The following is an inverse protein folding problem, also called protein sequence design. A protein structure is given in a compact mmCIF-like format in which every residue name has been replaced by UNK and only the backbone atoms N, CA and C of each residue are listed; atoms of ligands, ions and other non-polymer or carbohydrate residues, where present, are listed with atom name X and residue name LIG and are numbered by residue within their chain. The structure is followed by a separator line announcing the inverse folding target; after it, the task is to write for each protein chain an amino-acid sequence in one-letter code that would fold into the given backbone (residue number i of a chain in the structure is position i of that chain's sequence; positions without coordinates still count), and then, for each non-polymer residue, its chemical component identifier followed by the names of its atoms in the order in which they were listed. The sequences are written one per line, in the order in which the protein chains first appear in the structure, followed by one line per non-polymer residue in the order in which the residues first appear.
data_IF_499298190272
#
_entry.id   IF_499298190272
#
_cell.length_a   1.000
_cell.length_b   1.000
_cell.length_c   1.000
_cell.angle_alpha   90.00
_cell.angle_beta   90.00
_cell.angle_gamma   90.00
#
_symmetry.space_group_name_H-M   'P 1'
#
loop_
_entity.id
_entity.type
_entity.pdbx_description
1 polymer ?
#
# COMPACT_ATOMS: atom_id res chain seq x y z
N UNK A 1 22.08 7.77 1.17
CA UNK A 1 22.77 7.36 0.16
C UNK A 1 23.41 8.44 -0.99
N UNK A 2 24.92 8.58 -1.44
CA UNK A 2 25.15 9.28 -2.88
C UNK A 2 24.99 9.05 -3.77
N UNK A 3 23.89 9.70 -4.84
CA UNK A 3 24.17 9.53 -5.96
C UNK A 3 25.39 9.20 -6.95
N UNK A 4 26.07 9.69 -6.42
CA UNK A 4 27.78 10.16 -7.32
C UNK A 4 28.47 8.61 -7.12
N UNK A 5 28.31 7.74 -6.55
CA UNK A 5 28.86 6.67 -6.97
C UNK A 5 28.33 5.42 -7.67
N UNK A 6 27.11 5.74 -8.40
CA UNK A 6 26.34 4.68 -8.98
C UNK A 6 26.23 5.25 -10.42
N UNK A 7 27.54 5.04 -11.42
CA UNK A 7 27.28 5.48 -13.16
C UNK A 7 26.58 4.53 -13.73
N UNK A 8 25.31 4.11 -14.07
CA UNK A 8 24.36 3.58 -14.78
C UNK A 8 25.20 3.48 -15.86
N UNK A 9 25.40 2.53 -16.83
CA UNK A 9 25.50 2.31 -18.30
C UNK A 9 24.24 2.66 -18.85
N UNK A 10 22.66 3.10 -18.37
CA UNK A 10 21.45 3.42 -18.60
C UNK A 10 21.28 4.98 -18.41
N UNK A 11 20.56 5.82 -19.32
CA UNK A 11 19.71 6.79 -19.11
C UNK A 11 18.73 6.67 -17.45
N UNK A 12 18.70 7.66 -16.32
CA UNK A 12 18.67 7.76 -15.11
C UNK A 12 17.46 8.23 -15.53
N UNK A 13 16.57 7.36 -14.72
CA UNK A 13 15.03 8.00 -14.31
C UNK A 13 14.49 8.16 -12.95
N UNK A 14 14.30 9.97 -12.17
CA UNK A 14 13.72 9.57 -11.50
C UNK A 14 12.31 9.18 -11.36
N UNK A 15 11.68 8.69 -10.12
CA UNK A 15 10.42 8.25 -9.76
C UNK A 15 10.25 9.46 -8.39
N UNK A 16 8.90 10.29 -8.26
CA UNK A 16 8.58 10.89 -7.47
C UNK A 16 7.27 10.10 -6.94
N UNK A 17 7.06 9.94 -5.46
CA UNK A 17 5.99 9.05 -4.73
C UNK A 17 5.35 10.42 -4.63
N UNK A 18 4.31 10.17 -4.59
CA UNK A 18 3.17 11.52 -3.52
C UNK A 18 2.01 10.99 -3.36
N UNK A 19 1.36 10.75 -2.03
CA UNK A 19 0.27 10.06 -1.73
C UNK A 19 -1.07 10.84 -2.78
N UNK A 20 -1.11 11.84 -2.81
CA UNK A 20 -2.01 12.49 -3.62
C UNK A 20 -1.66 13.69 -4.54
N UNK A 21 -2.17 13.97 -5.84
CA UNK A 21 -2.25 15.12 -6.94
C UNK A 21 -2.38 16.37 -6.18
N UNK A 22 -2.74 16.52 -5.07
CA UNK A 22 -3.44 17.89 -4.57
C UNK A 22 -1.95 18.06 -3.71
N UNK A 23 -1.18 17.38 -2.71
CA UNK A 23 0.01 17.55 -2.26
C UNK A 23 1.50 18.10 -2.90
N UNK A 24 0.94 17.30 -4.25
CA UNK A 24 1.99 17.70 -4.94
C UNK A 24 2.68 19.37 -5.77
N UNK A 25 4.04 19.70 -5.69
CA UNK A 25 3.95 20.61 -6.13
C UNK A 25 3.76 21.19 -7.59
N UNK A 26 2.85 22.07 -7.40
CA UNK A 26 1.69 22.15 -8.40
C UNK A 26 2.61 23.72 -9.32
N UNK A 27 3.46 24.23 -8.60
CA UNK A 27 4.66 25.30 -9.50
C UNK A 27 5.69 24.83 -9.80
N UNK A 28 6.28 24.00 -10.89
CA UNK A 28 7.53 23.40 -11.30
C UNK A 28 8.60 24.04 -11.83
N UNK A 29 9.68 24.21 -11.35
CA UNK A 29 11.01 24.90 -11.84
C UNK A 29 11.23 24.38 -13.40
N UNK A 30 11.59 25.31 -14.60
CA UNK A 30 11.66 25.11 -16.11
C UNK A 30 12.48 23.92 -15.95
N UNK A 31 13.88 23.68 -15.29
CA UNK A 31 14.69 22.32 -15.24
C UNK A 31 13.69 21.15 -15.14
N UNK A 32 12.55 21.70 -13.84
CA UNK A 32 11.94 19.42 -13.81
C UNK A 32 10.98 19.73 -14.74
N UNK A 33 10.32 20.72 -15.51
CA UNK A 33 9.24 20.33 -16.30
C UNK A 33 10.48 20.06 -17.33
N UNK A 34 11.23 20.23 -17.95
CA UNK A 34 12.52 19.79 -18.93
C UNK A 34 12.34 18.31 -18.49
N UNK A 35 12.64 17.88 -17.29
CA UNK A 35 12.74 16.68 -17.30
C UNK A 35 12.27 15.50 -17.02
N UNK A 36 10.42 15.93 -16.61
CA UNK A 36 9.28 15.31 -16.45
C UNK A 36 9.05 15.32 -18.42
N UNK A 37 9.11 16.66 -19.14
CA UNK A 37 8.82 16.17 -21.03
C UNK A 37 10.23 15.32 -21.46
N UNK A 38 10.97 15.06 -20.86
CA UNK A 38 11.79 13.83 -21.14
C UNK A 38 11.47 12.37 -20.37
N UNK A 39 10.95 12.56 -20.04
CA UNK A 39 10.82 11.16 -19.33
C UNK A 39 11.39 10.91 -18.39
N UNK A 40 12.57 11.85 -17.35
CA UNK A 40 13.61 11.71 -16.73
C UNK A 40 12.82 11.90 -15.46
N UNK A 41 11.78 12.65 -14.84
CA UNK A 41 11.50 12.24 -13.65
C UNK A 41 9.90 12.21 -13.94
N UNK A 42 9.90 11.26 -13.39
CA UNK A 42 8.12 10.34 -13.06
C UNK A 42 7.36 10.61 -12.06
N UNK A 43 6.43 11.77 -12.07
CA UNK A 43 5.41 11.57 -10.72
C UNK A 43 4.60 10.32 -10.82
N UNK A 44 4.13 9.78 -9.66
CA UNK A 44 3.39 8.82 -8.87
C UNK A 44 2.62 9.05 -7.91
N UNK A 45 1.24 9.46 -8.32
CA UNK A 45 0.57 9.42 -7.51
C UNK A 45 -0.26 8.33 -6.99
N UNK A 46 -0.28 7.86 -5.43
CA UNK A 46 -0.55 6.29 -4.84
C UNK A 46 -2.41 6.14 -4.84
N UNK A 47 -2.88 7.82 -4.75
CA UNK A 47 -4.29 7.57 -4.96
C UNK A 47 -4.74 7.54 -6.16
N UNK A 48 -4.07 7.96 -7.12
CA UNK A 48 -4.54 7.56 -8.14
C UNK A 48 -4.06 6.04 -9.28
N UNK A 49 -3.48 5.38 -8.61
CA UNK A 49 -2.93 4.00 -8.84
C UNK A 49 -3.84 2.93 -9.08
N UNK A 50 -4.17 2.64 -10.30
CA UNK A 50 -5.93 1.36 -10.27
C UNK A 50 -4.87 0.50 -11.50
N UNK A 51 -4.75 -0.55 -10.10
CA UNK A 51 -4.33 -2.47 -10.90
C UNK A 51 -5.19 -3.27 -9.74
N UNK A 52 -6.45 -3.59 -10.29
CA UNK A 52 -6.98 -4.74 -9.70
C UNK A 52 -6.30 -6.18 -9.80
N UNK A 53 -5.45 -6.30 -10.42
CA UNK A 53 -4.56 -7.48 -10.44
C UNK A 53 -3.40 -7.25 -9.28
N UNK A 54 -3.01 -6.22 -8.75
CA UNK A 54 -1.97 -6.21 -7.67
C UNK A 54 -2.57 -6.20 -6.62
N UNK A 55 -2.03 -6.88 -5.82
CA UNK A 55 -2.06 -6.98 -4.54
C UNK A 55 -1.62 -5.56 -3.76
N UNK A 56 -0.31 -5.36 -3.93
CA UNK A 56 0.46 -4.24 -3.88
C UNK A 56 -0.49 -3.26 -3.54
N UNK A 57 -0.75 -2.57 -4.92
CA UNK A 57 -1.83 -1.73 -5.39
C UNK A 57 -3.06 -1.63 -4.60
N UNK A 58 -3.21 -2.88 -4.36
CA UNK A 58 -5.04 -2.80 -3.13
C UNK A 58 -4.69 -2.58 -1.97
N UNK A 59 -3.40 -2.97 -1.35
CA UNK A 59 -2.77 -2.45 0.02
C UNK A 59 -2.91 -0.58 0.09
N UNK A 60 -2.12 -0.44 -1.06
CA UNK A 60 -2.07 0.71 -1.40
C UNK A 60 -3.23 2.04 -1.06
N UNK A 61 -4.12 1.52 -1.92
CA UNK A 61 -5.83 1.74 -1.56
C UNK A 61 -6.31 1.88 -0.49
N UNK A 62 -6.15 1.15 0.18
CA UNK A 62 -6.32 0.63 1.37
C UNK A 62 -6.18 1.31 2.55
N UNK A 63 -4.36 2.06 2.35
CA UNK A 63 -4.08 3.40 2.92
C UNK A 63 -4.95 5.14 2.79
N UNK A 64 -4.89 4.81 1.29
CA UNK A 64 -5.01 6.33 1.02
C UNK A 64 -6.68 6.16 0.94
N UNK A 65 -7.36 5.55 0.22
CA UNK A 65 -8.89 5.58 -0.05
C UNK A 65 -9.88 5.54 1.18
N UNK A 66 -11.01 6.55 1.55
CA UNK A 66 -11.90 6.58 2.31
C UNK A 66 -12.24 5.32 3.05
N UNK A 67 -12.58 5.08 4.40
CA UNK A 67 -12.84 3.86 4.87
C UNK A 67 -14.19 3.31 4.50
N UNK A 68 -15.43 3.64 4.10
CA UNK A 68 -15.79 3.38 3.02
C UNK A 68 -15.93 2.53 1.77
N UNK A 69 -14.83 2.53 1.11
CA UNK A 69 -14.29 1.74 -0.01
C UNK A 69 -13.23 0.50 0.62
N UNK A 70 -13.07 0.51 1.70
CA UNK A 70 -12.16 -0.65 2.10
C UNK A 70 -13.01 -2.03 1.84
N UNK A 71 -14.27 -1.97 2.01
CA UNK A 71 -14.65 -3.37 1.91
C UNK A 71 -14.63 -3.96 0.56
N UNK A 72 -15.07 -2.87 -0.44
CA UNK A 72 -14.69 -3.81 -1.86
C UNK A 72 -13.19 -3.47 -2.24
N UNK A 73 -11.80 -2.72 -1.89
CA UNK A 73 -10.44 -3.45 -1.99
C UNK A 73 -10.56 -4.80 -0.84
N UNK A 74 -11.12 -4.79 -0.18
CA UNK A 74 -10.86 -6.50 0.76
C UNK A 74 -11.96 -7.40 -0.45
N UNK A 75 -12.56 -7.11 -1.08
CA UNK A 75 -13.65 -8.42 -1.52
C UNK A 75 -12.56 -8.81 -2.89
N UNK A 76 -12.18 -7.69 -3.41
CA UNK A 76 -11.17 -7.78 -4.43
C UNK A 76 -9.67 -8.84 -4.25
N UNK A 77 -8.99 -8.43 -2.72
CA UNK A 77 -8.10 -8.90 -2.32
C UNK A 77 -8.32 -10.71 -1.84
N UNK A 78 -9.84 -10.83 -1.37
CA UNK A 78 -9.78 -12.15 -0.96
C UNK A 78 -10.16 -13.08 -2.44
N UNK A 79 -9.85 -12.33 -3.67
CA UNK A 79 -10.25 -13.34 -4.92
C UNK A 79 -8.63 -13.59 -5.04
N UNK A 80 -7.33 -13.10 -4.56
CA UNK A 80 -6.51 -13.38 -4.64
C UNK A 80 -5.61 -14.37 -3.74
N UNK A 81 -4.64 -15.09 -4.16
CA UNK A 81 -4.21 -15.93 -3.11
C UNK A 81 -2.66 -14.99 -2.57
N UNK A 82 -3.32 -14.68 -1.06
CA UNK A 82 -2.54 -13.53 -0.29
C UNK A 82 -1.91 -14.77 0.44
N UNK A 83 -0.07 -14.32 0.68
CA UNK A 83 0.79 -15.04 1.80
C UNK A 83 0.26 -14.55 3.02
N UNK A 84 0.82 -15.10 3.76
CA UNK A 84 0.31 -15.05 5.58
C UNK A 84 0.47 -13.13 6.00
N UNK A 85 1.92 -13.37 5.82
CA UNK A 85 2.64 -11.76 5.92
C UNK A 85 2.03 -10.56 5.48
N UNK A 86 1.61 -10.92 3.94
CA UNK A 86 0.44 -9.99 3.71
C UNK A 86 -1.21 -9.66 4.15
N UNK A 87 -1.33 -10.84 4.37
CA UNK A 87 -2.94 -10.68 5.51
C UNK A 87 -2.70 -10.10 6.59
N UNK A 88 -1.39 -10.06 7.85
CA UNK A 88 -0.48 -9.21 8.68
C UNK A 88 -0.59 -8.26 8.13
N UNK A 89 -0.11 -7.39 7.35
CA UNK A 89 -0.34 -6.11 7.04
C UNK A 89 -1.28 -5.22 6.66
N UNK A 90 -2.44 -6.20 5.94
CA UNK A 90 -4.01 -6.10 5.36
C UNK A 90 -4.21 -5.95 7.03
N UNK A 91 -4.17 -6.65 7.76
CA UNK A 91 -4.77 -6.13 9.29
C UNK A 91 -4.54 -4.87 9.93
N UNK A 92 -3.19 -5.15 10.27
CA UNK A 92 -2.30 -4.18 10.72
C UNK A 92 -2.65 -2.23 9.69
N UNK A 93 -2.92 -2.93 8.67
CA UNK A 93 -3.92 -1.18 7.99
C UNK A 93 -4.50 -0.93 7.84
N UNK A 94 -6.03 -2.21 8.52
CA UNK A 94 -7.36 -2.09 8.59
C UNK A 94 -7.29 -1.02 9.92
N UNK A 95 -6.89 -2.03 11.35
CA UNK A 95 -6.41 -1.33 12.39
C UNK A 95 -5.82 0.06 12.73
N UNK A 96 -5.24 0.50 11.64
CA UNK A 96 -4.68 1.70 11.72
C UNK A 96 -5.93 2.74 11.40
N UNK A 97 -6.93 2.22 10.21
CA UNK A 97 -7.55 3.28 9.64
C UNK A 97 -9.03 3.21 10.27
N UNK A 98 -9.19 1.97 11.01
CA UNK A 98 -10.58 2.36 11.46
C UNK A 98 -9.97 2.24 13.07
N UNK A 99 -9.51 3.22 13.43
CA UNK A 99 -9.33 3.55 14.88
C UNK A 99 -10.49 3.06 16.04
N UNK A 100 -11.47 3.51 15.84
CA UNK A 100 -13.32 3.47 16.65
C UNK A 100 -13.41 1.94 16.56
N UNK A 101 -12.96 1.11 15.73
CA UNK A 101 -13.29 -0.35 15.74
C UNK A 101 -12.40 -1.38 16.48
N UNK A 102 -12.92 -2.45 17.42
CA UNK A 102 -11.83 -3.47 17.84
C UNK A 102 -11.68 -4.34 16.85
N UNK A 103 -10.38 -5.06 17.50
CA UNK A 103 -10.10 -5.96 16.21
C UNK A 103 -11.01 -7.39 15.97
N UNK A 104 -11.96 -7.71 17.11
CA UNK A 104 -12.93 -8.76 16.52
C UNK A 104 -14.04 -7.90 15.98
N UNK A 105 -14.32 -6.85 15.47
CA UNK A 105 -15.42 -6.25 15.02
C UNK A 105 -14.87 -6.09 13.57
N UNK A 106 -13.12 -5.67 13.18
CA UNK A 106 -13.11 -5.53 12.01
C UNK A 106 -12.72 -6.59 11.11
N UNK A 107 -12.60 -7.73 12.19
CA UNK A 107 -12.67 -9.54 11.50
C UNK A 107 -13.67 -9.75 10.79
N UNK A 108 -15.14 -9.41 11.92
CA UNK A 108 -16.57 -9.78 11.48
C UNK A 108 -16.26 -8.53 10.25
N UNK A 109 -16.16 -7.46 10.17
CA UNK A 109 -16.71 -6.75 9.14
C UNK A 109 -16.27 -6.82 7.57
N UNK A 110 -14.82 -7.58 7.96
CA UNK A 110 -13.98 -7.32 6.87
C UNK A 110 -13.95 -9.19 6.49
N UNK A 111 -14.69 -10.08 7.06
CA UNK A 111 -14.96 -11.50 7.63
C UNK A 111 -13.29 -11.78 6.94
N UNK A 112 -12.34 -11.43 7.86
CA UNK A 112 -10.99 -11.40 7.64
C UNK A 112 -10.69 -12.83 7.82
N UNK A 113 -11.76 -13.94 8.44
CA UNK A 113 -11.66 -15.20 8.89
C UNK A 113 -11.60 -16.10 7.38
N UNK A 114 -11.82 -15.77 6.43
CA UNK A 114 -12.05 -16.51 5.12
C UNK A 114 -10.92 -16.25 4.58
N UNK A 115 -10.04 -14.64 4.68
CA UNK A 115 -8.99 -14.35 4.34
C UNK A 115 -7.55 -15.89 4.84
N UNK A 116 -7.80 -15.72 6.37
CA UNK A 116 -7.34 -16.98 6.91
C UNK A 116 -7.33 -18.57 6.62
N UNK A 117 -8.28 -18.83 6.15
CA UNK A 117 -8.65 -19.96 5.47
C UNK A 117 -8.11 -20.59 4.56
N UNK A 118 -7.54 -19.45 3.63
CA UNK A 118 -6.09 -20.09 2.60
C UNK A 118 -5.03 -20.60 3.41
N UNK A 119 -4.95 -22.00 3.90
CA UNK A 119 -4.21 -22.62 4.34
C UNK A 119 -2.48 -21.92 4.62
N UNK A 120 -2.61 -21.11 5.74
CA UNK A 120 -1.27 -20.98 6.30
C UNK A 120 -1.39 -19.85 7.41
N UNK A 121 -2.48 -20.01 8.28
CA UNK A 121 -2.30 -19.33 10.03
C UNK A 121 -2.45 -20.57 10.45
N UNK A 122 -1.17 -21.28 11.37
CA UNK A 122 -1.21 -21.49 12.29
C UNK A 122 0.28 -20.69 12.85
N UNK A 123 -0.16 -20.43 14.33
CA UNK A 123 1.16 -20.08 15.28
C UNK A 123 2.15 -19.12 15.48
N UNK A 124 1.39 -17.95 15.85
CA UNK A 124 2.15 -16.80 16.04
C UNK A 124 1.01 -16.11 17.23
N UNK A 125 0.47 -16.38 17.49
CA UNK A 125 -0.67 -15.08 18.80
C UNK A 125 -0.29 -16.04 19.41
N UNK A 126 0.45 -16.75 19.91
CA UNK A 126 0.78 -17.36 21.13
C UNK A 126 1.21 -16.65 22.04
N UNK A 127 2.73 -15.79 21.46
CA UNK A 127 3.88 -15.08 22.05
C UNK A 127 4.03 -13.82 22.64
N UNK A 128 3.06 -13.19 22.22
CA UNK A 128 2.67 -11.27 23.40
C UNK A 128 2.29 -11.65 24.14
N UNK A 129 1.87 -12.21 25.19
CA UNK A 129 1.87 -12.24 26.07
C UNK A 129 2.42 -12.55 27.23
N UNK A 130 4.34 -12.69 26.97
CA UNK A 130 5.18 -12.82 27.87
C UNK A 130 6.40 -12.09 27.35
N UNK A 131 6.24 -11.01 28.16
CA UNK A 131 7.18 -10.40 28.90
C UNK A 131 7.36 -8.99 28.83
N UNK A 132 6.45 -8.50 30.29
CA UNK A 132 7.70 -8.15 31.79
C UNK A 132 7.12 -6.73 31.53
#
# INVERSE_FOLDING_TARGET
MYLNQYKPQNDWKAVALFADRAIAPQKLTIFQQELMANNRLIPIYLNELQDPDSVAIAIIQLITCPAKDAPQIIENLKQQKLDADIIKLVETVLLAKFKDLSREEIEAMFLLSDLKDTRVYPEYTKMLCKKV
#
